data_IF_784836006313
#
_entry.id   IF_784836006313
#
_cell.length_a   1.000
_cell.length_b   1.000
_cell.length_c   1.000
_cell.angle_alpha   90.00
_cell.angle_beta   90.00
_cell.angle_gamma   90.00
#
_symmetry.space_group_name_H-M   'P 1'
#
loop_
_entity.id
_entity.type
_entity.pdbx_description
1 polymer ?
#
# COMPACT_ATOMS: atom_id res chain seq x y z
N UNK A 1 -44.09 21.84 -48.39
CA UNK A 1 -43.43 20.33 -48.60
C UNK A 1 -41.51 21.07 -48.36
N UNK A 2 -40.89 22.18 -48.48
CA UNK A 2 -39.96 22.03 -47.94
C UNK A 2 -39.59 22.65 -46.54
N UNK A 3 -40.41 22.92 -45.83
CA UNK A 3 -40.13 23.57 -44.80
C UNK A 3 -40.42 22.32 -43.55
N UNK A 4 -40.57 20.90 -43.74
CA UNK A 4 -40.69 19.92 -42.51
C UNK A 4 -39.26 19.03 -43.18
N UNK A 5 -38.45 19.42 -43.83
CA UNK A 5 -37.10 18.58 -44.12
C UNK A 5 -36.15 19.78 -43.19
N UNK A 6 -36.56 20.26 -43.00
CA UNK A 6 -35.55 21.54 -42.15
C UNK A 6 -35.31 21.26 -40.63
N UNK A 7 -36.75 20.96 -39.93
CA UNK A 7 -36.70 21.02 -39.06
C UNK A 7 -36.20 19.34 -37.80
N UNK A 8 -36.27 18.61 -39.34
CA UNK A 8 -35.54 17.46 -38.49
C UNK A 8 -34.26 17.27 -39.06
N UNK A 9 -33.51 18.17 -39.72
CA UNK A 9 -32.55 18.27 -39.57
C UNK A 9 -31.66 19.00 -38.26
N UNK A 10 -32.19 19.70 -37.76
CA UNK A 10 -32.20 20.23 -36.83
C UNK A 10 -31.97 19.96 -35.51
N UNK A 11 -33.28 18.71 -35.06
CA UNK A 11 -33.26 17.74 -34.21
C UNK A 11 -32.66 16.74 -33.99
N UNK A 12 -31.93 16.47 -35.14
CA UNK A 12 -31.22 15.09 -35.47
C UNK A 12 -29.14 15.91 -35.12
N UNK A 13 -29.29 16.75 -35.20
CA UNK A 13 -27.94 17.50 -35.38
C UNK A 13 -27.91 18.02 -33.56
N UNK A 14 -28.78 18.30 -33.12
CA UNK A 14 -29.27 18.27 -31.94
C UNK A 14 -28.83 17.32 -30.56
N UNK A 15 -30.05 16.38 -31.41
CA UNK A 15 -29.46 14.59 -30.76
C UNK A 15 -28.54 14.21 -30.94
N UNK A 16 -27.58 14.61 -31.65
CA UNK A 16 -26.12 14.05 -31.79
C UNK A 16 -25.38 14.58 -31.16
N UNK A 17 -25.16 16.22 -31.11
CA UNK A 17 -24.29 16.42 -29.69
C UNK A 17 -24.57 16.91 -28.63
N UNK A 18 -26.20 16.42 -28.33
CA UNK A 18 -25.95 15.83 -26.91
C UNK A 18 -26.18 14.36 -26.63
N UNK A 19 -25.64 13.33 -27.91
CA UNK A 19 -25.55 12.11 -27.42
C UNK A 19 -23.36 12.09 -27.05
N UNK A 20 -22.69 13.27 -28.26
CA UNK A 20 -21.58 13.38 -28.29
C UNK A 20 -21.09 13.90 -26.91
N UNK A 21 -21.70 14.51 -26.20
CA UNK A 21 -21.69 15.49 -25.04
C UNK A 21 -22.02 14.38 -23.84
N UNK A 22 -22.59 13.65 -23.95
CA UNK A 22 -22.22 12.93 -22.95
C UNK A 22 -21.58 11.22 -22.74
N UNK A 23 -21.15 11.10 -23.85
CA UNK A 23 -20.04 10.33 -24.23
C UNK A 23 -18.56 11.01 -23.71
N UNK A 24 -18.60 11.86 -24.12
CA UNK A 24 -17.42 13.32 -23.50
C UNK A 24 -17.29 12.90 -22.09
N UNK A 25 -18.83 13.41 -21.57
CA UNK A 25 -18.35 13.28 -20.36
C UNK A 25 -18.53 11.97 -19.24
N UNK A 26 -18.46 10.77 -19.73
CA UNK A 26 -18.46 9.57 -19.51
C UNK A 26 -16.85 9.27 -19.68
N UNK A 27 -16.28 9.82 -20.53
CA UNK A 27 -14.49 9.38 -20.89
C UNK A 27 -14.34 10.54 -19.80
N UNK A 28 -14.88 11.76 -19.53
CA UNK A 28 -13.88 12.21 -18.63
C UNK A 28 -14.03 11.86 -17.24
N UNK A 29 -15.05 11.53 -17.15
CA UNK A 29 -15.15 10.78 -15.94
C UNK A 29 -14.53 9.35 -15.48
N UNK A 30 -14.59 8.65 -16.36
CA UNK A 30 -13.45 7.14 -16.44
C UNK A 30 -12.15 7.64 -16.28
N UNK A 31 -11.39 9.10 -16.88
CA UNK A 31 -10.32 9.70 -16.56
C UNK A 31 -9.73 9.76 -15.25
N UNK A 32 -10.55 10.30 -14.86
CA UNK A 32 -10.53 10.79 -13.13
C UNK A 32 -10.72 9.55 -12.31
N UNK A 33 -11.74 8.75 -13.01
CA UNK A 33 -11.45 7.05 -12.10
C UNK A 33 -10.02 6.69 -12.28
N UNK A 34 -9.91 6.48 -13.40
CA UNK A 34 -8.40 5.62 -13.59
C UNK A 34 -7.22 6.81 -13.03
N UNK A 35 -7.18 7.87 -12.95
CA UNK A 35 -6.00 8.78 -12.29
C UNK A 35 -5.76 8.41 -11.17
N UNK A 36 -7.10 8.53 -10.37
CA UNK A 36 -7.32 8.03 -9.53
C UNK A 36 -6.76 6.50 -8.19
N UNK A 37 -7.34 5.77 -9.26
CA UNK A 37 -6.96 4.27 -9.05
C UNK A 37 -5.01 4.56 -9.47
N UNK A 38 -4.53 4.92 -10.02
CA UNK A 38 -3.12 4.44 -10.18
C UNK A 38 -2.40 5.43 -9.21
N UNK A 39 -3.03 6.26 -8.11
CA UNK A 39 -2.07 7.02 -7.12
C UNK A 39 -1.68 5.68 -6.08
N UNK A 40 -2.87 4.87 -5.95
CA UNK A 40 -2.42 3.41 -4.95
C UNK A 40 -3.05 3.48 -3.44
N UNK A 41 -3.23 5.38 -3.26
CA UNK A 41 -3.97 5.50 -1.64
C UNK A 41 -4.93 4.49 -0.92
N UNK A 42 -5.49 4.62 -2.06
CA UNK A 42 -7.09 4.08 -1.40
C UNK A 42 -7.26 1.79 -1.49
N UNK A 43 -8.18 1.36 -1.17
CA UNK A 43 -8.08 0.14 -0.82
C UNK A 43 -9.13 -0.32 -2.38
N UNK A 44 -8.46 -1.13 -3.01
CA UNK A 44 -9.63 -1.50 -4.84
C UNK A 44 -10.61 -2.40 -4.01
N UNK A 45 -11.63 -1.81 -4.22
CA UNK A 45 -12.67 -2.57 -4.03
C UNK A 45 -13.48 -3.16 -4.76
N UNK A 46 -14.24 -4.32 -4.84
CA UNK A 46 -14.87 -5.24 -6.01
C UNK A 46 -15.76 -4.39 -6.75
N UNK A 47 -16.72 -3.20 -6.89
CA UNK A 47 -17.02 -2.37 -7.66
C UNK A 47 -16.02 -1.62 -8.73
N UNK A 48 -15.20 -0.89 -7.76
CA UNK A 48 -13.86 -0.39 -8.49
C UNK A 48 -13.09 -1.81 -9.70
N UNK A 49 -12.85 -2.49 -9.12
CA UNK A 49 -12.11 -3.66 -10.05
C UNK A 49 -13.53 -3.82 -11.39
N UNK A 50 -14.81 -4.25 -10.93
CA UNK A 50 -15.62 -4.44 -11.86
C UNK A 50 -15.96 -3.09 -12.95
N UNK A 51 -15.58 -1.71 -12.33
CA UNK A 51 -15.75 -0.67 -13.34
C UNK A 51 -14.29 -1.03 -14.07
N UNK A 52 -13.30 -1.13 -13.76
CA UNK A 52 -12.12 -0.90 -14.38
C UNK A 52 -11.80 -2.04 -15.76
N UNK A 53 -12.49 -3.49 -15.34
CA UNK A 53 -12.69 -4.38 -16.33
C UNK A 53 -13.74 -4.01 -17.45
N UNK A 54 -14.68 -3.40 -17.21
CA UNK A 54 -15.61 -2.66 -17.95
C UNK A 54 -14.89 -1.50 -19.31
N UNK A 55 -14.05 -0.52 -18.56
CA UNK A 55 -13.00 0.15 -19.09
C UNK A 55 -12.13 -0.39 -20.00
N UNK A 56 -11.40 -1.30 -19.59
CA UNK A 56 -10.38 -2.34 -20.29
C UNK A 56 -10.92 -3.20 -21.66
N UNK A 57 -12.44 -3.39 -21.47
CA UNK A 57 -13.37 -3.92 -22.88
C UNK A 57 -13.09 -3.02 -23.88
N UNK A 58 -12.97 -1.64 -23.95
CA UNK A 58 -12.64 -0.90 -25.05
C UNK A 58 -11.07 -0.99 -25.49
N UNK A 59 -11.80 -1.18 -26.68
CA UNK A 59 -10.84 -0.38 -28.09
C UNK A 59 -10.82 0.82 -28.57
N UNK A 60 -9.62 1.38 -28.67
CA UNK A 60 -9.21 3.13 -29.67
C UNK A 60 -9.04 2.27 -30.74
N UNK A 61 -8.91 2.99 -31.63
CA UNK A 61 -8.33 2.96 -33.16
C UNK A 61 -7.11 3.84 -33.16
N UNK A 62 -6.29 2.99 -33.81
CA UNK A 62 -5.22 4.40 -34.19
C UNK A 62 -4.60 3.94 -35.18
N UNK A 63 -4.72 4.81 -36.59
CA UNK A 63 -4.47 4.53 -38.07
C UNK A 63 -5.04 3.37 -38.48
N UNK A 64 -6.35 2.96 -38.07
CA UNK A 64 -6.84 1.50 -38.82
C UNK A 64 -6.25 0.20 -37.57
N UNK A 65 -5.91 0.58 -36.52
CA UNK A 65 -5.40 -0.54 -35.73
C UNK A 65 -6.33 -0.52 -34.78
N UNK A 66 -7.04 -1.37 -34.53
CA UNK A 66 -7.49 -1.73 -32.89
C UNK A 66 -6.16 -1.66 -31.69
N UNK A 67 -6.20 -0.92 -31.06
CA UNK A 67 -5.45 -1.06 -29.60
C UNK A 67 -6.16 -1.62 -28.38
N UNK A 68 -5.91 -2.01 -27.53
CA UNK A 68 -6.71 -2.19 -26.16
C UNK A 68 -6.77 -0.79 -25.39
N UNK A 69 -7.79 0.07 -24.68
CA UNK A 69 -7.20 1.02 -24.13
C UNK A 69 -6.73 0.92 -22.78
N UNK A 70 -6.49 -0.02 -22.01
CA UNK A 70 -5.95 -0.27 -21.00
C UNK A 70 -5.00 -2.43 -21.62
N UNK A 71 -4.01 -2.28 -21.16
CA UNK A 71 -3.61 -3.66 -21.39
C UNK A 71 -3.91 -4.52 -20.54
N UNK A 72 -3.09 -5.97 -20.74
CA UNK A 72 -3.52 -6.91 -19.74
C UNK A 72 -3.09 -6.70 -17.99
N UNK A 73 -1.66 -6.27 -18.76
CA UNK A 73 -0.75 -5.91 -17.20
C UNK A 73 -1.35 -4.65 -17.01
N UNK A 74 -1.34 -3.58 -17.31
CA UNK A 74 -2.09 -2.53 -16.63
C UNK A 74 -3.15 -2.77 -15.79
N UNK A 75 -3.99 -3.58 -16.22
CA UNK A 75 -5.30 -3.81 -15.79
C UNK A 75 -4.77 -4.89 -14.50
N UNK A 76 -3.96 -5.69 -14.39
CA UNK A 76 -3.22 -6.53 -13.36
C UNK A 76 -3.02 -5.74 -12.67
N UNK A 77 -2.08 -4.62 -12.83
CA UNK A 77 -1.62 -3.44 -11.72
C UNK A 77 -2.17 -2.37 -11.43
N UNK A 78 -3.61 -2.15 -11.86
CA UNK A 78 -4.48 -1.35 -11.56
C UNK A 78 -5.41 -1.61 -10.44
N UNK A 79 -5.49 -2.95 -10.46
CA UNK A 79 -6.23 -4.45 -9.85
C UNK A 79 -6.07 -4.42 -8.79
N UNK A 80 -4.58 -4.16 -8.15
CA UNK A 80 -3.76 -4.18 -6.60
C UNK A 80 -5.07 -3.80 -5.75
N UNK A 81 -5.17 -4.88 -5.24
CA UNK A 81 -6.09 -4.24 -3.88
C UNK A 81 -5.47 -3.39 -2.14
N UNK A 82 -4.31 -3.42 -2.22
CA UNK A 82 -3.54 -2.46 -1.25
C UNK A 82 -2.29 -2.20 -1.31
N UNK A 83 -2.13 -1.10 -1.39
CA UNK A 83 -0.90 -0.32 -1.93
C UNK A 83 -0.68 -0.54 -3.39
N UNK A 84 0.78 -0.56 -4.07
CA UNK A 84 0.93 -0.61 -5.35
C UNK A 84 2.25 -1.33 -5.84
N UNK A 85 2.44 -2.85 -4.95
CA UNK A 85 3.04 -3.64 -5.12
C UNK A 85 2.18 -5.11 -5.66
N UNK A 86 2.61 -5.85 -7.05
CA UNK A 86 2.11 -7.07 -7.28
C UNK A 86 2.51 -8.09 -6.31
N UNK A 87 2.59 -8.99 -6.65
CA UNK A 87 2.42 -10.32 -5.33
C UNK A 87 3.81 -10.42 -5.97
N UNK A 88 3.80 -10.61 -6.62
CA UNK A 88 5.63 -10.95 -7.65
C UNK A 88 6.73 -10.03 -6.99
N UNK A 89 6.22 -8.62 -7.28
CA UNK A 89 7.25 -7.76 -6.70
C UNK A 89 7.42 -7.68 -5.10
N UNK A 90 6.23 -7.79 -4.80
CA UNK A 90 6.01 -7.88 -2.95
C UNK A 90 7.16 -9.33 -2.74
N UNK A 91 6.54 -10.03 -3.54
CA UNK A 91 8.06 -11.25 -2.87
C UNK A 91 9.50 -10.87 -3.17
N UNK A 92 9.86 -10.25 -3.88
CA UNK A 92 11.21 -9.52 -4.66
C UNK A 92 11.48 -8.76 -3.74
N UNK A 93 10.40 -7.79 -3.29
CA UNK A 93 11.06 -6.81 -2.03
C UNK A 93 11.00 -7.85 -0.64
N UNK A 94 10.21 -8.63 -0.67
CA UNK A 94 10.42 -9.14 1.15
C UNK A 94 11.71 -10.53 1.82
N UNK A 95 11.85 -10.78 0.35
CA UNK A 95 13.08 -11.70 -0.24
C UNK A 95 14.31 -10.84 0.11
N UNK A 96 14.49 -9.79 0.78
CA UNK A 96 15.68 -8.72 1.49
C UNK A 96 15.71 -9.41 2.87
N UNK A 97 14.95 -10.06 3.91
CA UNK A 97 15.32 -10.59 4.41
C UNK A 97 15.85 -11.81 4.79
N UNK A 98 15.45 -12.66 3.58
CA UNK A 98 16.14 -13.82 3.21
C UNK A 98 17.60 -13.90 3.34
N UNK A 99 17.32 -12.95 1.97
CA UNK A 99 19.34 -12.83 1.80
C UNK A 99 20.38 -11.94 2.93
N UNK A 100 19.43 -11.09 3.47
CA UNK A 100 20.19 -10.56 5.29
C UNK A 100 20.52 -11.90 5.90
N UNK A 101 19.99 -13.18 6.24
CA UNK A 101 20.18 -14.36 6.57
C UNK A 101 20.93 -14.89 5.91
N UNK A 102 21.13 -14.89 4.51
CA UNK A 102 22.54 -15.63 3.95
C UNK A 102 23.67 -14.87 3.90
N UNK A 103 23.28 -13.44 3.93
CA UNK A 103 25.10 -13.04 4.06
C UNK A 103 25.09 -12.73 5.57
N UNK A 104 24.58 -12.62 6.64
CA UNK A 104 24.92 -12.48 7.67
C UNK A 104 25.70 -14.01 8.58
N UNK A 105 24.99 -15.31 8.21
CA UNK A 105 25.36 -16.15 8.71
C UNK A 105 26.53 -16.44 7.68
N UNK A 106 27.82 -16.01 6.90
CA UNK A 106 28.37 -15.97 6.53
C UNK A 106 29.76 -15.20 7.18
N UNK A 107 29.19 -14.53 7.88
CA UNK A 107 30.14 -14.21 9.05
C UNK A 107 30.69 -14.52 9.81
N UNK A 108 31.73 -14.24 10.83
CA UNK A 108 32.56 -15.05 11.59
C UNK A 108 32.02 -14.63 13.08
N UNK A 109 30.65 -14.50 13.33
CA UNK A 109 30.30 -14.25 14.90
C UNK A 109 30.44 -14.96 15.89
N UNK A 110 31.28 -14.14 16.99
CA UNK A 110 31.47 -14.86 18.17
C UNK A 110 30.48 -15.43 18.33
N UNK A 111 30.32 -16.97 19.58
CA UNK A 111 29.21 -17.77 19.79
C UNK A 111 28.38 -16.98 20.38
N UNK A 112 28.56 -15.65 21.59
CA UNK A 112 27.25 -14.90 22.03
C UNK A 112 26.60 -14.19 20.91
N UNK A 113 26.71 -14.36 19.62
CA UNK A 113 26.72 -13.37 18.46
C UNK A 113 25.57 -14.61 17.18
N UNK A 114 26.11 -15.79 17.25
CA UNK A 114 25.58 -16.68 16.83
C UNK A 114 24.31 -16.31 16.23
N UNK A 115 23.39 -15.98 16.79
CA UNK A 115 21.97 -15.96 16.33
C UNK A 115 21.44 -14.66 15.94
N UNK A 116 22.37 -13.21 15.49
CA UNK A 116 22.00 -12.13 14.82
C UNK A 116 21.50 -12.20 13.52
N UNK A 117 21.77 -13.77 12.62
CA UNK A 117 21.20 -13.53 11.56
C UNK A 117 19.65 -14.00 11.40
N UNK A 118 19.54 -14.64 12.34
CA UNK A 118 18.06 -15.12 12.59
C UNK A 118 17.10 -13.85 12.97
N UNK A 119 18.02 -13.01 14.03
CA UNK A 119 17.04 -11.85 14.60
C UNK A 119 17.09 -10.93 13.73
N UNK A 120 17.90 -10.55 13.13
CA UNK A 120 17.81 -9.76 11.77
C UNK A 120 16.96 -10.06 10.34
N UNK A 121 16.88 -11.45 10.65
CA UNK A 121 15.83 -12.40 9.28
C UNK A 121 14.86 -11.70 9.90
N UNK A 122 14.11 -12.52 10.75
CA UNK A 122 13.07 -12.43 11.89
C UNK A 122 12.48 -11.34 11.97
N UNK A 123 12.63 -10.38 11.85
CA UNK A 123 11.90 -9.15 12.11
C UNK A 123 10.81 -8.25 11.92
N UNK A 124 10.10 -9.15 10.47
CA UNK A 124 9.06 -8.92 9.33
C UNK A 124 8.34 -10.40 9.94
N UNK A 125 8.67 -11.49 10.64
CA UNK A 125 7.53 -12.33 11.15
C UNK A 125 6.37 -11.67 11.92
N UNK A 126 5.67 -12.12 12.38
CA UNK A 126 4.00 -11.49 12.57
C UNK A 126 3.95 -12.79 13.43
N UNK A 127 3.52 -12.55 14.52
CA UNK A 127 2.68 -13.22 15.58
C UNK A 127 2.02 -14.93 15.28
N UNK A 128 0.85 -14.09 14.03
CA UNK A 128 -0.33 -15.11 14.21
C UNK A 128 0.15 -16.25 12.51
N UNK A 129 2.14 -15.67 12.12
CA UNK A 129 2.64 -16.45 11.35
C UNK A 129 2.01 -15.89 9.40
N UNK A 130 1.26 -14.57 9.32
CA UNK A 130 1.53 -14.05 8.16
C UNK A 130 2.31 -13.47 7.68
N UNK A 131 3.86 -13.07 8.56
CA UNK A 131 4.98 -12.52 8.35
C UNK A 131 5.80 -13.37 7.23
N UNK A 132 6.95 -12.68 7.11
CA UNK A 132 8.03 -13.40 6.33
C UNK A 132 9.66 -13.47 7.32
N UNK A 133 10.11 -14.26 6.32
CA UNK A 133 10.64 -15.09 5.44
C UNK A 133 10.20 -16.85 6.12
N UNK A 134 10.19 -16.92 7.26
CA UNK A 134 10.23 -18.71 7.73
C UNK A 134 8.90 -18.43 8.10
N UNK A 135 8.00 -17.65 8.33
CA UNK A 135 6.33 -17.91 8.80
C UNK A 135 6.21 -18.86 10.26
N UNK A 136 7.29 -17.93 11.02
CA UNK A 136 7.55 -18.47 12.33
C UNK A 136 6.02 -17.89 13.26
N UNK A 137 5.37 -18.64 13.76
CA UNK A 137 4.24 -18.34 14.86
C UNK A 137 4.63 -18.11 16.58
N UNK A 138 4.52 -16.92 16.80
CA UNK A 138 4.19 -16.71 18.53
C UNK A 138 5.51 -16.74 19.26
N UNK A 139 5.62 -17.91 19.54
CA UNK A 139 6.75 -18.23 20.44
C UNK A 139 8.03 -18.61 19.85
N UNK A 140 7.80 -18.80 18.42
CA UNK A 140 8.69 -19.14 17.66
C UNK A 140 9.82 -18.20 16.93
N UNK A 141 9.10 -16.80 17.31
CA UNK A 141 10.00 -15.44 17.03
C UNK A 141 10.57 -15.31 17.81
N UNK A 142 11.61 -15.12 17.74
CA UNK A 142 12.76 -14.99 19.37
C UNK A 142 12.43 -13.44 19.20
N UNK A 143 12.70 -13.32 20.84
CA UNK A 143 12.45 -11.92 21.47
C UNK A 143 13.18 -10.65 20.91
N UNK A 144 14.26 -10.98 20.72
CA UNK A 144 15.24 -9.95 20.03
C UNK A 144 14.66 -9.45 18.70
N UNK A 145 13.85 -10.33 17.73
CA UNK A 145 13.75 -10.18 16.36
C UNK A 145 11.74 -9.21 16.84
N UNK A 146 11.16 -9.61 17.82
CA UNK A 146 10.02 -9.32 18.38
C UNK A 146 10.36 -7.40 19.03
N UNK A 147 11.55 -7.27 19.54
CA UNK A 147 12.44 -5.98 19.92
C UNK A 147 12.26 -5.15 18.56
N UNK A 148 13.17 -5.86 17.33
CA UNK A 148 13.46 -4.83 16.09
C UNK A 148 11.96 -4.46 15.90
N UNK A 149 11.08 -5.39 15.50
CA UNK A 149 9.75 -5.43 14.63
C UNK A 149 9.32 -4.32 15.62
N UNK A 150 9.00 -4.26 16.58
CA UNK A 150 8.35 -3.20 17.37
C UNK A 150 8.97 -2.02 16.83
N UNK A 151 10.75 -1.75 17.04
CA UNK A 151 11.47 -0.34 17.06
C UNK A 151 11.14 -0.09 15.38
N UNK A 152 11.37 -0.91 14.85
CA UNK A 152 11.19 -0.73 12.93
C UNK A 152 9.77 -0.21 12.76
N UNK A 153 8.43 -0.72 12.89
CA UNK A 153 7.30 -0.68 12.96
C UNK A 153 7.32 1.12 13.42
N UNK A 154 7.50 1.40 14.34
CA UNK A 154 7.66 2.86 15.46
C UNK A 154 8.42 4.22 14.91
N UNK A 155 9.56 3.51 14.18
CA UNK A 155 10.08 4.41 13.94
C UNK A 155 9.35 4.32 12.03
N UNK A 156 9.32 3.37 11.35
CA UNK A 156 8.24 3.58 9.86
C UNK A 156 7.03 4.23 9.90
N UNK A 157 6.48 4.18 11.08
CA UNK A 157 5.24 5.11 11.17
C UNK A 157 5.35 6.59 11.51
N UNK A 158 6.13 7.01 12.11
CA UNK A 158 6.55 8.11 12.79
C UNK A 158 8.18 8.85 11.95
N UNK A 159 8.59 8.44 11.12
CA UNK A 159 9.60 9.16 10.25
C UNK A 159 9.31 10.40 9.13
N UNK A 160 9.76 11.58 9.28
CA UNK A 160 9.45 12.51 9.00
C UNK A 160 9.63 12.75 7.26
N UNK A 161 10.27 11.76 6.89
CA UNK A 161 11.11 11.82 5.76
C UNK A 161 10.40 11.25 4.41
N UNK A 162 9.41 10.94 4.63
CA UNK A 162 8.86 10.16 3.68
C UNK A 162 8.37 11.20 2.32
N UNK A 163 8.61 10.70 1.11
CA UNK A 163 8.48 11.79 0.02
C UNK A 163 6.90 11.88 -0.26
N UNK A 164 5.96 10.89 -0.07
CA UNK A 164 4.71 11.32 -0.65
C UNK A 164 3.64 11.04 0.88
N UNK A 165 4.05 11.33 2.37
CA UNK A 165 3.41 11.60 3.44
C UNK A 165 4.17 12.12 4.13
N UNK A 166 2.85 12.91 4.98
CA UNK A 166 3.65 13.46 6.14
C UNK A 166 3.57 12.63 7.33
N UNK A 167 4.61 12.52 7.77
CA UNK A 167 5.07 11.33 9.19
C UNK A 167 3.82 11.71 9.88
N UNK A 168 3.50 10.19 10.71
CA UNK A 168 2.25 10.24 11.23
C UNK A 168 2.37 11.39 13.04
N UNK A 169 1.56 11.79 13.45
CA UNK A 169 1.91 12.34 15.05
C UNK A 169 1.54 10.80 15.51
N UNK A 170 2.13 11.11 17.22
CA UNK A 170 2.72 10.21 18.15
C UNK A 170 1.15 9.29 18.36
N UNK A 171 -0.24 10.36 18.43
CA UNK A 171 -1.22 9.23 19.13
C UNK A 171 -1.49 8.26 17.82
N UNK A 172 -1.85 9.27 16.90
CA UNK A 172 -1.62 8.26 14.89
C UNK A 172 -1.15 6.83 15.07
N UNK A 173 0.47 7.31 15.47
CA UNK A 173 1.37 5.83 15.31
C UNK A 173 0.94 5.03 16.54
N UNK A 174 1.06 5.12 17.85
CA UNK A 174 0.73 4.16 18.59
C UNK A 174 -0.85 3.27 18.58
N UNK A 175 -1.80 4.49 17.99
CA UNK A 175 -3.06 3.92 18.18
C UNK A 175 -2.97 2.77 16.61
N UNK A 176 -2.33 2.69 15.59
CA UNK A 176 -1.70 1.74 14.66
C UNK A 176 -1.32 0.59 14.60
N UNK A 177 -0.57 0.63 16.15
CA UNK A 177 0.58 -0.33 16.53
C UNK A 177 -0.59 -1.02 17.53
N UNK A 178 -1.51 -0.19 18.40
CA UNK A 178 -2.69 -1.06 18.72
C UNK A 178 -3.59 -2.07 18.72
N UNK A 179 -3.89 -1.57 17.36
CA UNK A 179 -4.45 -2.68 16.42
C UNK A 179 -3.71 -3.76 15.66
N UNK A 180 -2.34 -3.23 15.33
CA UNK A 180 -1.85 -4.65 14.92
C UNK A 180 -1.33 -5.46 16.06
N UNK A 181 -1.04 -4.91 17.65
CA UNK A 181 -1.44 -6.03 18.79
C UNK A 181 -2.65 -7.09 18.49
N UNK A 182 -3.99 -6.41 18.58
CA UNK A 182 -5.55 -6.49 18.34
C UNK A 182 -4.99 -7.62 16.89
N UNK A 183 -4.64 -7.67 16.24
CA UNK A 183 -4.64 -8.50 14.76
C UNK A 183 -3.73 -9.72 15.02
N UNK A 184 -2.97 -9.72 16.71
CA UNK A 184 -1.95 -10.58 16.70
C UNK A 184 -0.20 -10.67 15.80
N UNK A 185 -0.29 -9.64 14.91
CA UNK A 185 0.37 -9.17 14.24
C UNK A 185 2.41 -8.45 14.90
N UNK A 186 1.86 -7.72 16.54
CA UNK A 186 3.03 -7.56 17.17
C UNK A 186 2.17 -7.69 18.91
N UNK A 187 3.70 -8.08 19.51
CA UNK A 187 3.87 -9.16 20.59
C UNK A 187 3.11 -7.45 21.98
N UNK A 188 1.89 -7.89 22.59
CA UNK A 188 1.41 -6.93 23.33
C UNK A 188 2.25 -6.59 24.57
N UNK A 189 3.20 -7.69 25.14
CA UNK A 189 3.47 -7.64 26.14
C UNK A 189 4.84 -6.45 25.82
N UNK A 190 5.58 -6.74 24.99
CA UNK A 190 6.69 -5.49 24.69
C UNK A 190 5.92 -4.22 24.01
N UNK A 191 4.84 -3.99 23.77
CA UNK A 191 4.18 -2.78 23.41
C UNK A 191 3.71 -2.31 24.81
N UNK A 192 3.23 -2.97 25.44
CA UNK A 192 2.70 -2.69 26.73
C UNK A 192 3.91 -2.29 27.68
N UNK A 193 5.55 -2.91 27.75
CA UNK A 193 6.46 -2.12 28.33
C UNK A 193 6.99 -0.91 27.24
N UNK A 194 6.60 -1.12 26.02
CA UNK A 194 6.84 0.06 25.54
C UNK A 194 6.77 1.53 25.95
N UNK A 195 5.00 1.33 26.48
CA UNK A 195 4.13 2.63 26.53
C UNK A 195 3.92 2.93 28.24
N UNK A 196 4.62 1.57 28.90
CA UNK A 196 4.87 2.43 30.63
C UNK A 196 5.77 2.91 30.66
N UNK A 197 7.08 2.59 29.99
CA UNK A 197 8.42 3.03 30.36
C UNK A 197 8.53 4.37 29.58
N UNK A 198 7.32 4.69 28.75
CA UNK A 198 7.25 5.84 28.15
C UNK A 198 8.74 5.73 26.66
N UNK A 199 8.78 4.68 26.66
CA UNK A 199 10.24 4.84 25.48
C UNK A 199 9.80 5.37 24.26
N UNK A 200 8.43 5.24 23.80
CA UNK A 200 8.08 6.27 22.50
C UNK A 200 8.41 7.69 22.78
N UNK A 201 7.77 7.84 24.14
CA UNK A 201 8.14 9.56 24.01
C UNK A 201 9.89 9.76 24.46
N UNK A 202 10.64 9.09 25.09
CA UNK A 202 11.67 9.42 24.88
C UNK A 202 12.61 9.22 23.56
N UNK A 203 12.26 8.62 22.43
CA UNK A 203 12.63 9.02 21.24
C UNK A 203 11.49 10.20 20.34
N UNK A 204 10.51 9.73 20.67
CA UNK A 204 9.86 11.36 19.87
C UNK A 204 10.77 12.35 20.54
N UNK A 205 11.15 12.64 21.47
CA UNK A 205 11.49 13.99 21.77
C UNK A 205 12.86 14.05 21.40
N UNK A 206 13.72 13.33 21.04
CA UNK A 206 14.99 13.60 20.39
C UNK A 206 14.88 13.23 18.74
N UNK A 207 14.16 12.66 17.97
CA UNK A 207 13.74 11.52 16.44
C UNK A 207 12.88 12.47 16.15
N UNK A 208 11.40 13.34 16.77
CA UNK A 208 10.09 13.71 16.20
C UNK A 208 10.47 15.14 16.06
N UNK A 209 9.62 15.65 15.01
CA UNK A 209 9.37 17.47 15.00
C UNK A 209 8.22 18.03 15.94
N UNK A 210 8.43 18.68 16.90
CA UNK A 210 7.43 19.38 17.42
C UNK A 210 5.96 19.32 17.51
N UNK A 211 5.58 19.56 16.24
CA UNK A 211 3.91 19.13 15.62
C UNK A 211 3.63 17.84 15.37
N UNK A 212 4.59 16.76 15.73
CA UNK A 212 4.43 15.02 15.84
C UNK A 212 3.80 14.84 17.27
N UNK A 213 4.44 15.83 18.22
CA UNK A 213 4.29 15.23 19.72
C UNK A 213 3.37 15.80 20.38
N UNK A 214 1.95 15.49 19.68
CA UNK A 214 0.80 15.72 20.24
C UNK A 214 -0.22 15.23 21.28
N UNK A 215 0.65 14.37 22.19
CA UNK A 215 0.34 13.60 23.49
C UNK A 215 1.10 14.77 24.62
N UNK A 216 1.98 15.55 24.35
CA UNK A 216 2.81 16.08 25.39
C UNK A 216 1.91 17.37 26.49
#
# INVERSE_FOLDING_TARGET
>A
QALKENCASTGRADEEDSTRSQRIAELESEMDFLERVNWGGEIMADEMIEKLKKIALRRWDFGGKPYPLITEEELYNLSIRKGTLTEEERDIINNHAMVTHKMLSKLPFPKKLRNVPLYAAAHHEKLDGSGYPFGLKGEEIPLQAKIIALADIFEALTAKDRPYKKGNTLSSALKVMSFMVKDNHLDADLFNLFLQEKIYLDYARQELLPEQIDMA
#
